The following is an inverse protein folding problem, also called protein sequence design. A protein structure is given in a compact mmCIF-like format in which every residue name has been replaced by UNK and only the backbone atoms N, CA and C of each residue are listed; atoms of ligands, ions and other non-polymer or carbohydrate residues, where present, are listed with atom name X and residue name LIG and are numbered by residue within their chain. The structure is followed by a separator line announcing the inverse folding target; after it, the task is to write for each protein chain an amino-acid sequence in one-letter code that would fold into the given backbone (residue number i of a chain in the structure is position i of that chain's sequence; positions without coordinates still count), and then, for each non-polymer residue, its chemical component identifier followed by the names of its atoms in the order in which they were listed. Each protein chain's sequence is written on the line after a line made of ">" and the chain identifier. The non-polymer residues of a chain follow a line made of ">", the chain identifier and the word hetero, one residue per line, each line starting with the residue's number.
data_IF_187255480392
#
_entry.id   IF_187255480392
#
_cell.length_a   1.000
_cell.length_b   1.000
_cell.length_c   1.000
_cell.angle_alpha   90.00
_cell.angle_beta   90.00
_cell.angle_gamma   90.00
#
_symmetry.space_group_name_H-M   'P 1'
#
loop_
_entity.id
_entity.type
_entity.pdbx_description
1 polymer ?
#
# COMPACT_ATOMS: atom_id res chain seq x y z
N UNK A 1 33.96 -8.82 -1.13
CA UNK A 1 32.95 -9.98 -1.54
C UNK A 1 31.84 -9.32 -2.51
N UNK A 2 31.51 -8.03 -1.99
CA UNK A 2 30.39 -6.89 -2.65
C UNK A 2 30.98 -6.42 -3.88
N UNK A 3 32.29 -5.92 -3.99
CA UNK A 3 32.59 -5.94 -5.34
C UNK A 3 32.45 -6.79 -6.64
N UNK A 4 32.84 -8.11 -6.07
CA UNK A 4 32.60 -8.92 -7.25
C UNK A 4 31.28 -9.78 -7.41
N UNK A 5 30.01 -9.47 -6.71
CA UNK A 5 28.76 -9.23 -7.12
C UNK A 5 28.07 -8.24 -7.65
N UNK A 6 28.80 -7.54 -7.37
CA UNK A 6 28.46 -6.28 -8.56
C UNK A 6 29.27 -6.44 -10.00
N UNK A 7 30.67 -6.94 -9.97
CA UNK A 7 30.38 -7.37 -11.68
C UNK A 7 30.13 -8.32 -12.18
N UNK A 8 29.59 -9.18 -11.40
CA UNK A 8 28.65 -10.25 -11.82
C UNK A 8 27.46 -9.71 -12.55
N UNK A 9 27.12 -8.71 -11.65
CA UNK A 9 25.57 -8.54 -11.94
C UNK A 9 25.51 -7.24 -13.04
N UNK A 10 26.89 -6.74 -13.08
CA UNK A 10 26.79 -5.62 -14.75
C UNK A 10 27.46 -6.39 -15.67
N UNK A 11 28.11 -7.72 -15.48
CA UNK A 11 28.15 -8.37 -16.98
C UNK A 11 26.60 -8.95 -17.53
N UNK A 12 25.91 -9.57 -16.52
CA UNK A 12 24.65 -9.94 -16.86
C UNK A 12 24.06 -8.66 -17.12
N UNK A 13 24.22 -7.70 -16.76
CA UNK A 13 23.89 -6.16 -17.39
C UNK A 13 23.44 -6.17 -18.55
N UNK A 14 24.89 -6.13 -18.92
CA UNK A 14 25.40 -5.85 -20.29
C UNK A 14 24.88 -7.30 -21.06
N UNK A 15 24.54 -8.48 -20.83
CA UNK A 15 23.96 -9.60 -21.54
C UNK A 15 22.57 -9.19 -21.64
N UNK A 16 22.06 -8.18 -21.21
CA UNK A 16 20.85 -7.89 -21.03
C UNK A 16 19.64 -8.51 -20.32
N UNK A 17 20.44 -9.48 -19.30
CA UNK A 17 19.70 -10.37 -18.49
C UNK A 17 19.82 -9.88 -17.27
N UNK A 18 18.71 -9.02 -17.00
CA UNK A 18 17.65 -8.35 -15.92
C UNK A 18 17.40 -8.24 -14.43
N UNK A 19 16.84 -10.03 -14.83
CA UNK A 19 16.39 -10.03 -13.50
C UNK A 19 17.59 -10.89 -13.27
N UNK A 20 17.95 -11.92 -13.22
CA UNK A 20 19.78 -11.85 -12.41
C UNK A 20 20.54 -11.06 -12.33
N UNK A 21 21.13 -10.14 -12.93
CA UNK A 21 21.49 -9.08 -12.66
C UNK A 21 20.72 -8.54 -10.99
N UNK A 22 19.76 -8.17 -10.78
CA UNK A 22 19.06 -7.81 -9.98
C UNK A 22 18.87 -8.09 -8.83
N UNK A 23 19.24 -10.16 -9.09
CA UNK A 23 19.49 -10.61 -7.73
C UNK A 23 20.76 -10.74 -7.07
N UNK A 24 21.99 -10.40 -8.30
CA UNK A 24 23.46 -10.18 -7.94
C UNK A 24 23.84 -9.16 -7.25
N UNK A 25 22.84 -8.05 -7.08
CA UNK A 25 22.92 -6.75 -6.90
C UNK A 25 22.05 -6.48 -5.84
N UNK A 26 21.42 -7.43 -5.50
CA UNK A 26 20.54 -7.66 -3.96
C UNK A 26 21.69 -8.51 -2.88
N UNK A 27 22.45 -9.20 -4.10
CA UNK A 27 23.50 -10.00 -2.81
C UNK A 27 24.79 -9.27 -2.36
N UNK A 28 25.22 -8.07 -3.43
CA UNK A 28 25.88 -6.83 -3.31
C UNK A 28 25.11 -6.06 -1.80
N UNK A 29 24.31 -5.79 -2.29
CA UNK A 29 23.49 -5.04 -0.77
C UNK A 29 23.61 -5.64 0.24
N UNK A 30 23.29 -6.89 0.05
CA UNK A 30 23.41 -7.51 1.70
C UNK A 30 24.63 -7.46 2.23
N UNK A 31 25.46 -7.93 1.66
CA UNK A 31 26.86 -7.64 2.38
C UNK A 31 27.38 -6.20 2.53
N UNK A 32 27.09 -5.57 1.72
CA UNK A 32 27.41 -4.19 1.96
C UNK A 32 26.59 -3.17 1.17
N UNK A 33 25.38 -2.07 2.02
CA UNK A 33 24.18 -1.51 1.53
C UNK A 33 25.34 -0.33 0.79
N UNK A 34 25.12 -0.19 -0.48
CA UNK A 34 25.90 1.21 -0.82
C UNK A 34 25.18 1.82 -2.14
N UNK A 35 25.22 3.40 -2.17
CA UNK A 35 23.98 3.42 -3.39
C UNK A 35 24.31 3.32 -4.55
N UNK A 36 25.44 2.65 -5.11
CA UNK A 36 25.72 2.29 -6.52
C UNK A 36 24.85 1.29 -6.86
N UNK A 37 24.93 -0.27 -5.67
CA UNK A 37 23.93 -1.28 -5.90
C UNK A 37 22.73 -1.30 -6.03
N UNK A 38 22.34 -0.28 -5.36
CA UNK A 38 20.66 0.25 -5.33
C UNK A 38 20.53 0.71 -6.64
N UNK A 39 21.37 1.80 -7.31
CA UNK A 39 21.23 2.31 -8.59
C UNK A 39 21.23 1.71 -9.42
N UNK A 40 22.31 0.70 -9.73
CA UNK A 40 22.57 -0.45 -10.73
C UNK A 40 21.42 -1.43 -10.46
N UNK A 41 20.74 -1.82 -9.37
CA UNK A 41 19.30 -2.29 -8.93
C UNK A 41 17.97 -2.04 -9.96
N UNK A 42 17.60 -0.76 -9.40
CA UNK A 42 16.62 0.03 -10.13
C UNK A 42 16.60 0.43 -11.71
N UNK A 43 17.90 -0.22 -12.44
CA UNK A 43 18.02 0.07 -13.88
C UNK A 43 18.01 -0.91 -14.50
N UNK A 44 17.83 -2.41 -13.69
CA UNK A 44 17.69 -3.36 -14.19
C UNK A 44 16.09 -3.54 -13.88
N UNK A 45 15.26 -2.90 -12.62
CA UNK A 45 14.05 -2.70 -12.30
C UNK A 45 13.25 -1.84 -13.82
N UNK A 46 13.88 -1.26 -13.78
CA UNK A 46 13.41 -0.15 -14.87
C UNK A 46 13.01 -1.10 -16.30
N UNK A 47 14.01 -2.03 -16.42
CA UNK A 47 13.96 -2.59 -17.56
C UNK A 47 13.25 -3.88 -17.73
N UNK A 48 12.75 -4.57 -16.49
CA UNK A 48 11.39 -5.60 -16.35
C UNK A 48 10.08 -4.63 -16.36
N UNK A 49 9.80 -3.54 -16.40
CA UNK A 49 8.80 -2.53 -15.94
C UNK A 49 8.62 -2.80 -14.55
N UNK A 50 9.17 -2.89 -13.86
CA UNK A 50 8.88 -2.87 -11.80
C UNK A 50 8.87 -1.82 -12.06
N UNK A 51 8.47 -0.70 -11.73
CA UNK A 51 8.84 0.42 -11.70
C UNK A 51 8.36 0.95 -10.24
N UNK A 52 7.74 0.26 -9.49
CA UNK A 52 7.55 0.59 -8.14
C UNK A 52 8.47 0.07 -7.32
N UNK A 53 9.17 -1.35 -7.72
CA UNK A 53 10.57 -1.57 -6.76
C UNK A 53 11.89 -0.65 -7.10
N UNK A 54 11.60 -0.35 -8.54
CA UNK A 54 13.25 0.86 -9.28
C UNK A 54 12.71 2.21 -8.37
N UNK A 55 11.40 2.65 -8.10
CA UNK A 55 11.78 3.98 -7.24
C UNK A 55 12.14 3.54 -5.87
N UNK A 56 11.04 2.83 -5.55
CA UNK A 56 11.85 2.55 -3.91
C UNK A 56 13.29 2.01 -3.97
N UNK A 57 13.61 1.72 -4.45
CA UNK A 57 15.46 1.10 -4.82
C UNK A 57 16.26 2.50 -4.80
N UNK A 58 15.82 3.75 -5.88
CA UNK A 58 16.06 4.61 -5.90
C UNK A 58 16.35 5.76 -4.62
N UNK A 59 15.14 5.86 -4.03
CA UNK A 59 14.80 6.13 -2.61
C UNK A 59 15.98 5.62 -1.62
N UNK A 60 16.18 4.11 -0.99
CA UNK A 60 16.79 3.50 -0.55
C UNK A 60 17.99 4.11 -1.10
N UNK A 61 18.26 3.98 -2.16
CA UNK A 61 19.91 4.54 -2.16
C UNK A 61 20.58 5.93 -2.01
N UNK A 62 19.23 6.63 -2.53
CA UNK A 62 19.68 8.70 -2.03
C UNK A 62 19.89 8.23 -0.40
N UNK A 63 18.98 7.22 0.87
CA UNK A 63 19.55 7.81 2.18
C UNK A 63 20.91 6.92 2.34
N UNK A 64 21.54 5.72 1.54
CA UNK A 64 22.63 5.74 1.76
C UNK A 64 23.66 6.76 0.75
N UNK A 65 23.64 7.83 0.51
CA UNK A 65 24.41 8.76 0.14
C UNK A 65 24.94 9.47 1.02
N UNK A 66 26.25 10.10 1.15
CA UNK A 66 26.71 10.30 2.28
C UNK A 66 26.25 11.95 3.08
N UNK A 67 26.04 12.68 1.60
CA UNK A 67 25.49 13.93 1.58
C UNK A 67 24.18 13.91 2.70
N UNK A 68 23.36 13.38 2.69
CA UNK A 68 22.37 12.78 3.41
C UNK A 68 22.46 11.73 4.43
N UNK A 69 23.45 11.36 4.78
CA UNK A 69 23.93 10.82 5.82
C UNK A 69 24.28 11.67 6.83
N UNK A 70 24.78 11.28 8.46
CA UNK A 70 25.83 11.32 8.80
C UNK A 70 26.83 11.10 8.79
N UNK A 71 28.53 12.37 8.67
CA UNK A 71 29.24 12.18 8.32
C UNK A 71 30.25 10.46 8.80
N UNK A 72 30.43 10.10 8.51
CA UNK A 72 30.94 8.69 8.69
C UNK A 72 32.58 8.60 8.13
N UNK A 73 33.73 8.72 8.75
CA UNK A 73 34.97 8.87 8.39
C UNK A 73 35.81 7.82 7.63
N UNK A 74 34.81 6.69 7.53
CA UNK A 74 34.96 5.51 6.84
C UNK A 74 34.06 4.70 5.58
N UNK A 75 33.76 5.95 5.01
CA UNK A 75 32.97 5.86 3.28
C UNK A 75 33.38 6.06 2.71
N UNK A 76 33.60 4.95 1.35
CA UNK A 76 34.29 5.29 0.40
C UNK A 76 34.07 6.54 -0.34
N UNK A 77 34.62 6.96 -1.15
CA UNK A 77 34.48 7.88 -2.21
C UNK A 77 33.12 7.82 -3.04
N UNK A 78 32.26 8.23 -2.99
CA UNK A 78 31.38 8.23 -3.90
C UNK A 78 31.51 8.98 -5.31
N UNK A 79 31.54 8.45 -6.49
CA UNK A 79 31.09 9.26 -7.78
C UNK A 79 30.25 10.10 -7.54
N UNK A 80 30.23 11.72 -7.77
CA UNK A 80 29.05 12.53 -7.91
C UNK A 80 28.18 12.36 -8.77
N UNK A 81 28.47 11.73 -9.80
CA UNK A 81 27.08 11.17 -10.77
C UNK A 81 26.47 10.06 -10.39
N UNK A 82 26.67 8.95 -9.36
CA UNK A 82 25.79 8.31 -8.79
C UNK A 82 24.36 8.72 -7.63
N UNK A 83 24.27 10.00 -7.10
CA UNK A 83 22.83 10.51 -6.45
C UNK A 83 22.36 11.15 -7.99
N UNK A 84 23.03 11.24 -8.74
CA UNK A 84 22.23 11.97 -10.16
C UNK A 84 21.57 11.25 -10.47
N UNK A 85 22.22 10.22 -10.90
CA UNK A 85 21.66 8.84 -11.67
C UNK A 85 20.46 8.07 -11.21
N UNK A 86 20.76 8.41 -9.80
CA UNK A 86 19.33 7.80 -8.78
C UNK A 86 18.80 8.88 -8.59
N UNK A 87 18.57 10.22 -8.64
CA UNK A 87 17.29 10.78 -8.95
C UNK A 87 16.61 11.09 -10.39
N UNK A 88 17.50 10.85 -11.53
CA UNK A 88 17.49 10.57 -12.94
C UNK A 88 16.14 9.26 -12.58
N UNK A 89 17.12 8.05 -12.61
CA UNK A 89 15.84 7.16 -12.60
C UNK A 89 14.69 6.85 -11.79
N UNK A 90 15.03 7.49 -10.64
CA UNK A 90 14.02 7.95 -9.76
C UNK A 90 12.05 8.47 -10.59
N UNK A 91 12.86 9.26 -11.41
CA UNK A 91 11.91 10.48 -12.15
C UNK A 91 11.26 9.47 -13.11
N UNK A 92 12.31 8.30 -13.95
CA UNK A 92 11.33 7.60 -14.87
C UNK A 92 10.48 6.55 -14.69
N UNK A 93 11.09 6.05 -13.50
CA UNK A 93 10.61 5.30 -12.92
C UNK A 93 8.88 5.48 -12.41
N UNK A 94 8.96 7.02 -12.02
CA UNK A 94 7.60 7.66 -11.93
C UNK A 94 6.75 8.30 -13.14
N UNK A 95 7.73 8.63 -14.29
CA UNK A 95 7.11 9.09 -15.58
C UNK A 95 5.96 7.52 -16.09
N UNK A 96 7.23 6.45 -16.06
CA UNK A 96 6.08 5.14 -16.17
C UNK A 96 5.24 4.92 -15.46
N UNK A 97 5.34 5.13 -14.28
CA UNK A 97 4.14 4.85 -13.41
C UNK A 97 2.78 6.08 -13.69
N UNK A 98 2.89 6.93 -14.45
CA UNK A 98 2.19 8.04 -14.98
C UNK A 98 1.82 9.05 -13.54
N UNK A 99 3.32 9.26 -12.89
CA UNK A 99 2.77 10.32 -11.52
C UNK A 99 3.53 11.13 -11.96
N UNK A 100 3.58 11.67 -12.91
CA UNK A 100 4.29 13.19 -13.21
C UNK A 100 4.70 14.25 -12.36
N UNK A 101 3.64 14.59 -11.59
CA UNK A 101 3.83 15.53 -9.98
C UNK A 101 5.03 15.27 -9.33
N UNK A 102 4.86 13.33 -8.87
CA UNK A 102 6.07 13.12 -7.91
C UNK A 102 7.47 13.19 -8.68
N UNK A 103 7.05 12.90 -10.54
CA UNK A 103 8.53 13.14 -11.10
C UNK A 103 9.02 14.35 -11.25
N UNK A 104 8.24 15.46 -11.03
CA UNK A 104 8.64 16.81 -11.17
C UNK A 104 9.34 17.22 -10.17
N UNK A 105 8.51 16.42 -8.94
CA UNK A 105 8.93 17.27 -7.57
C UNK A 105 11.03 15.91 -7.00
N UNK A 106 10.64 15.46 -7.76
CA UNK A 106 11.83 14.47 -7.21
C UNK A 106 13.13 15.04 -8.72
N UNK A 107 12.86 15.35 -9.11
CA UNK A 107 14.02 16.16 -10.32
C UNK A 107 14.51 17.38 -10.19
N UNK A 108 13.29 18.36 -9.32
CA UNK A 108 13.44 19.35 -8.33
C UNK A 108 14.32 19.40 -7.54
N UNK A 109 14.06 18.66 -6.48
CA UNK A 109 14.92 18.23 -5.10
C UNK A 109 16.37 17.77 -5.86
N UNK A 110 15.92 16.76 -6.70
CA UNK A 110 17.74 16.68 -6.97
C UNK A 110 18.51 17.80 -7.61
N UNK A 111 17.62 18.95 -8.37
CA UNK A 111 18.50 19.75 -8.58
C UNK A 111 18.42 21.06 -7.79
N UNK A 112 18.09 20.90 -6.63
CA UNK A 112 18.23 22.06 -5.63
C UNK A 112 19.58 21.62 -5.06
N UNK A 113 19.94 19.80 -4.79
CA UNK A 113 21.14 19.72 -4.56
C UNK A 113 22.25 19.51 -5.40
N UNK A 114 21.94 19.37 -6.60
CA UNK A 114 23.34 19.00 -7.65
C UNK A 114 22.28 20.27 -8.92
N UNK A 115 23.10 22.02 -8.20
CA UNK A 115 22.98 22.65 -9.56
C UNK A 115 23.58 22.25 -10.87
N UNK A 116 22.88 23.02 -12.47
CA UNK A 116 24.02 22.68 -13.31
C UNK A 116 23.81 21.80 -13.43
N UNK A 117 23.14 20.44 -13.52
CA UNK A 117 23.01 18.91 -14.09
C UNK A 117 21.92 19.48 -15.24
N UNK A 118 22.30 18.89 -16.55
CA UNK A 118 21.38 19.05 -17.66
C UNK A 118 20.80 18.00 -18.17
N UNK A 119 21.24 16.62 -17.35
CA UNK A 119 20.21 15.54 -17.21
C UNK A 119 18.98 15.79 -16.82
N UNK A 120 19.06 15.95 -15.55
CA UNK A 120 17.68 16.30 -15.06
C UNK A 120 16.80 17.77 -15.25
N UNK A 121 17.47 18.15 -15.44
CA UNK A 121 16.81 20.27 -16.05
C UNK A 121 16.01 19.78 -17.51
N UNK A 122 16.88 18.53 -18.66
CA UNK A 122 16.05 17.92 -19.66
C UNK A 122 14.94 17.70 -19.11
N UNK A 123 14.97 16.64 -18.57
CA UNK A 123 14.10 15.60 -17.67
C UNK A 123 12.84 15.96 -17.18
N UNK A 124 13.52 17.13 -16.27
CA UNK A 124 12.68 18.55 -15.73
C UNK A 124 11.51 19.10 -16.82
N UNK A 125 12.45 19.46 -18.03
CA UNK A 125 11.13 20.44 -18.93
C UNK A 125 9.98 19.50 -19.35
N UNK A 126 10.79 18.13 -19.83
CA UNK A 126 10.31 17.61 -20.22
C UNK A 126 8.62 16.67 -19.04
N UNK A 127 8.98 16.45 -18.38
CA UNK A 127 8.06 15.97 -17.29
C UNK A 127 6.63 17.08 -17.03
N UNK A 128 7.52 18.40 -17.00
CA UNK A 128 6.53 19.90 -16.79
C UNK A 128 5.78 20.27 -17.92
N UNK A 129 6.04 20.03 -19.07
CA UNK A 129 5.41 20.03 -20.67
C UNK A 129 4.50 18.93 -20.37
N UNK A 130 4.81 17.62 -20.38
CA UNK A 130 3.68 16.33 -20.19
C UNK A 130 2.42 16.61 -18.83
N UNK A 131 3.00 16.72 -17.83
CA UNK A 131 2.25 17.56 -16.84
C UNK A 131 1.21 18.58 -16.86
N UNK A 132 1.48 19.55 -17.45
CA UNK A 132 0.61 20.62 -18.86
C UNK A 132 -0.40 20.28 -19.33
N UNK A 133 0.60 19.22 -20.17
CA UNK A 133 -0.51 19.14 -21.67
C UNK A 133 -1.94 17.98 -20.66
N UNK A 134 -1.44 17.33 -19.53
CA UNK A 134 -2.36 16.41 -19.04
C UNK A 134 -3.43 17.12 -18.34
N UNK A 135 -3.09 18.34 -17.52
CA UNK A 135 -3.96 19.33 -17.03
C UNK A 135 -4.83 19.89 -17.86
N UNK A 136 -4.34 20.31 -19.07
CA UNK A 136 -5.52 20.72 -20.22
C UNK A 136 -6.08 19.62 -20.73
N UNK A 137 -5.60 18.48 -21.07
CA UNK A 137 -6.80 17.82 -21.68
C UNK A 137 -7.35 16.64 -20.80
N UNK A 138 -7.50 17.64 -19.69
CA UNK A 138 -8.24 17.01 -18.45
C UNK A 138 -9.40 17.87 -17.89
N UNK A 139 -8.79 19.01 -18.51
CA UNK A 139 -9.84 20.43 -18.14
C UNK A 139 -10.69 20.68 -19.18
N UNK A 140 -10.40 20.22 -20.74
CA UNK A 140 -10.90 20.22 -21.78
C UNK A 140 -12.30 18.92 -21.97
N UNK A 141 -11.52 17.69 -21.47
CA UNK A 141 -12.91 16.55 -21.14
C UNK A 141 -13.78 17.07 -19.74
N UNK A 142 -13.46 18.03 -18.52
CA UNK A 142 -14.27 18.19 -18.15
C UNK A 142 -15.02 19.19 -18.49
N UNK A 143 -14.94 20.41 -19.60
CA UNK A 143 -15.78 21.00 -19.91
C UNK A 143 -16.15 20.55 -21.28
N UNK A 144 -16.12 19.39 -21.64
CA UNK A 144 -17.13 18.47 -22.97
C UNK A 144 -18.31 18.68 -22.58
N UNK A 145 -19.60 19.04 -23.48
CA UNK A 145 -20.95 19.39 -23.08
C UNK A 145 -21.46 17.46 -22.98
N UNK A 146 -21.99 17.33 -21.98
CA UNK A 146 -21.86 16.19 -21.43
C UNK A 146 -23.52 15.82 -22.81
N UNK A 147 -23.71 15.27 -23.21
CA UNK A 147 -25.22 14.69 -24.38
C UNK A 147 -26.00 14.80 -23.18
N UNK A 148 -26.99 15.31 -23.66
CA UNK A 148 -28.65 15.57 -23.39
C UNK A 148 -28.84 13.96 -22.53
N UNK A 149 -28.86 13.91 -20.99
CA UNK A 149 -29.90 13.13 -20.64
C UNK A 149 -31.21 13.64 -20.71
N UNK A 150 -32.48 12.13 -21.03
CA UNK A 150 -33.80 12.72 -21.47
C UNK A 150 -34.27 13.17 -20.07
N UNK A 151 -35.19 14.28 -20.21
CA UNK A 151 -35.70 15.35 -19.38
C UNK A 151 -36.74 13.94 -18.32
N UNK A 152 -36.01 14.38 -17.17
CA UNK A 152 -36.68 14.26 -15.49
C UNK A 152 -37.94 14.58 -15.41
N UNK A 153 -39.25 14.06 -15.63
CA UNK A 153 -40.18 14.65 -14.97
C UNK A 153 -40.32 15.37 -13.73
N UNK A 154 -41.35 16.44 -13.67
CA UNK A 154 -41.28 17.74 -12.81
C UNK A 154 -41.50 16.94 -11.27
N UNK A 155 -41.54 17.17 -10.51
CA UNK A 155 -42.00 17.07 -9.08
C UNK A 155 -42.81 18.38 -8.56
N UNK A 156 -44.04 18.07 -8.16
CA UNK A 156 -44.61 18.63 -7.54
C UNK A 156 -44.28 18.63 -6.12
N UNK A 157 -45.02 19.56 -5.33
CA UNK A 157 -44.84 20.25 -3.99
C UNK A 157 -43.84 20.27 -2.70
N UNK A 158 -43.37 21.68 -2.53
CA UNK A 158 -42.67 21.75 -1.47
C UNK A 158 -42.44 21.22 -0.10
N UNK A 159 -41.28 20.93 0.78
CA UNK A 159 -41.36 20.90 1.92
C UNK A 159 -41.42 22.57 2.23
N UNK A 160 -42.50 22.35 3.61
CA UNK A 160 -42.31 23.41 4.70
C UNK A 160 -41.34 22.96 5.54
N UNK A 161 -40.48 24.38 5.54
CA UNK A 161 -39.36 24.82 6.53
C UNK A 161 -39.35 24.66 7.72
N UNK A 162 -39.40 23.53 8.79
CA UNK A 162 -39.17 24.07 10.22
C UNK A 162 -38.59 24.47 10.88
N UNK A 163 -38.45 25.78 11.32
CA UNK A 163 -37.29 26.21 12.26
C UNK A 163 -37.21 25.62 13.40
N UNK A 164 -35.91 25.43 13.28
CA UNK A 164 -36.00 24.43 14.75
C UNK A 164 -34.82 25.96 15.45
N UNK A 165 -35.86 26.28 17.00
CA UNK A 165 -34.72 26.95 17.33
C UNK A 165 -33.78 26.71 18.22
N UNK A 166 -32.51 27.06 18.39
CA UNK A 166 -30.86 27.12 18.90
C UNK A 166 -31.35 28.35 20.36
N UNK A 167 -31.17 27.00 21.43
CA UNK A 167 -31.11 27.85 22.54
C UNK A 167 -29.49 27.46 22.81
N UNK A 168 -28.65 28.69 22.84
CA UNK A 168 -27.47 28.94 23.50
C UNK A 168 -27.57 28.61 25.27
N UNK A 169 -26.92 27.71 25.36
CA UNK A 169 -26.49 27.41 26.77
C UNK A 169 -25.06 27.52 27.45
N UNK A 170 -24.98 28.44 27.97
CA UNK A 170 -23.24 29.19 28.24
C UNK A 170 -22.71 28.07 29.72
N UNK A 171 -22.92 26.64 29.52
CA UNK A 171 -22.24 25.73 30.59
C UNK A 171 -22.30 24.15 30.06
N UNK A 172 -21.07 23.79 29.33
CA UNK A 172 -20.90 22.13 29.63
C UNK A 172 -20.80 21.34 30.89
N UNK A 173 -21.76 20.51 31.23
CA UNK A 173 -21.60 19.63 32.32
C UNK A 173 -21.31 18.16 31.29
N UNK A 174 -19.82 18.17 32.13
CA UNK A 174 -19.24 16.97 32.62
C UNK A 174 -17.52 16.80 32.85
N UNK A 175 -17.17 16.79 33.96
CA UNK A 175 -15.81 16.89 33.70
C UNK A 175 -14.76 15.98 33.19
N UNK A 176 -14.15 16.39 32.01
CA UNK A 176 -13.32 14.98 31.68
C UNK A 176 -12.08 14.74 32.15
N UNK A 177 -11.89 14.93 33.48
CA UNK A 177 -10.48 14.52 33.88
C UNK A 177 -10.97 13.27 34.95
N UNK A 178 -12.36 13.04 35.16
CA UNK A 178 -12.48 12.31 36.23
C UNK A 178 -12.30 10.70 35.33
N UNK A 179 -11.86 10.75 34.13
CA UNK A 179 -11.77 9.26 33.47
C UNK A 179 -10.62 8.80 33.41
N UNK A 180 -9.20 9.72 33.76
CA UNK A 180 -8.11 9.51 34.40
C UNK A 180 -7.66 9.01 35.76
N UNK A 181 -8.26 9.02 36.53
CA UNK A 181 -8.48 8.84 37.95
C UNK A 181 -9.02 7.07 38.31
N UNK A 182 -8.30 6.24 37.08
CA UNK A 182 -8.44 4.86 37.82
C UNK A 182 -7.03 4.30 38.28
N UNK A 183 -6.76 3.35 39.54
CA UNK A 183 -5.36 2.97 39.33
C UNK A 183 -4.78 1.56 38.79
N UNK A 184 -5.45 1.60 37.64
CA UNK A 184 -4.74 0.44 36.46
C UNK A 184 -3.88 0.84 35.74
N UNK A 185 -3.79 2.08 35.08
CA UNK A 185 -2.47 2.36 34.58
C UNK A 185 -1.50 3.38 34.61
N UNK A 186 -0.60 2.12 35.54
CA UNK A 186 1.08 2.57 35.94
C UNK A 186 1.96 1.34 36.06
N UNK A 187 1.62 0.32 35.32
CA UNK A 187 2.72 -0.87 34.95
C UNK A 187 3.00 -0.75 33.63
N UNK A 188 2.87 -0.10 32.31
CA UNK A 188 3.29 -0.21 31.43
C UNK A 188 4.67 0.94 30.89
N UNK A 189 5.41 1.46 31.70
CA UNK A 189 6.02 2.88 31.23
C UNK A 189 7.61 2.23 32.29
N UNK A 190 8.26 0.71 32.16
CA UNK A 190 9.07 0.05 32.65
C UNK A 190 9.69 -0.50 31.70
N UNK A 191 10.71 -0.01 30.67
CA UNK A 191 11.85 -0.73 29.74
C UNK A 191 12.56 -1.71 30.65
N UNK A 192 12.48 -3.37 30.46
CA UNK A 192 13.25 -4.06 31.24
C UNK A 192 14.80 -4.17 30.30
N UNK A 193 15.61 -4.35 31.48
CA UNK A 193 17.09 -4.10 30.79
C UNK A 193 17.77 -5.64 30.30
N UNK A 194 18.36 -5.97 29.66
CA UNK A 194 19.40 -7.13 28.90
C UNK A 194 19.65 -7.64 30.24
N UNK A 195 19.66 -9.03 30.70
CA UNK A 195 20.07 -10.17 31.30
C UNK A 195 19.89 -11.61 30.86
N UNK A 196 21.17 -11.84 30.96
CA UNK A 196 21.01 -13.44 30.26
C UNK A 196 20.92 -14.93 31.43
N UNK A 197 20.04 -15.50 30.86
CA UNK A 197 19.81 -16.43 31.76
C UNK A 197 19.60 -17.61 30.79
N UNK A 198 20.97 -18.68 30.54
CA UNK A 198 20.98 -19.99 29.92
C UNK A 198 19.05 -20.75 29.93
N UNK A 199 18.49 -21.37 28.92
CA UNK A 199 17.61 -22.40 28.91
C UNK A 199 18.26 -22.85 27.51
N UNK A 200 18.88 -24.40 27.61
CA UNK A 200 19.14 -25.88 27.20
C UNK A 200 18.26 -25.67 25.84
N UNK A 201 19.19 -26.34 25.13
CA UNK A 201 18.23 -27.26 23.73
C UNK A 201 17.74 -28.10 24.17
N UNK A 202 17.07 -28.64 23.56
CA UNK A 202 16.01 -29.27 23.38
C UNK A 202 14.84 -29.60 22.83
N UNK A 203 15.13 -30.02 21.09
CA UNK A 203 13.87 -29.93 20.36
C UNK A 203 13.41 -31.20 20.30
N UNK A 204 11.67 -31.15 20.27
CA UNK A 204 11.01 -32.36 20.44
C UNK A 204 10.30 -32.25 18.73
N UNK A 205 10.89 -33.30 18.21
CA UNK A 205 10.56 -33.60 17.03
C UNK A 205 9.35 -34.46 16.94
N UNK A 206 8.00 -33.62 16.63
CA UNK A 206 6.44 -33.97 16.50
C UNK A 206 5.89 -33.05 15.44
N UNK A 207 5.41 -33.17 14.74
CA UNK A 207 4.65 -32.16 13.84
C UNK A 207 3.87 -31.59 14.66
N UNK A 208 3.71 -30.36 14.91
CA UNK A 208 2.64 -29.64 15.37
C UNK A 208 2.89 -28.16 14.58
N UNK A 209 2.07 -27.92 13.67
CA UNK A 209 1.90 -26.52 12.91
C UNK A 209 2.04 -25.41 13.76
N UNK A 210 2.25 -24.69 12.79
CA UNK A 210 2.85 -23.49 13.81
C UNK A 210 1.08 -22.72 14.04
N UNK A 211 1.11 -22.20 15.21
CA UNK A 211 -0.32 -21.26 15.45
C UNK A 211 -0.67 -20.26 14.08
N UNK A 212 -1.45 -19.86 14.16
CA UNK A 212 -1.88 -19.04 13.23
C UNK A 212 -2.03 -17.82 13.59
N UNK A 213 -1.17 -16.86 13.65
CA UNK A 213 -0.62 -15.52 14.25
C UNK A 213 -1.97 -14.77 13.65
N UNK A 214 -3.41 -14.41 13.93
CA UNK A 214 -4.06 -13.43 13.53
C UNK A 214 -3.97 -12.03 14.26
N UNK A 215 -3.82 -10.71 13.46
CA UNK A 215 -3.57 -9.52 13.71
C UNK A 215 -4.49 -9.10 14.26
N UNK A 216 -4.99 -7.69 15.46
CA UNK A 216 -5.34 -7.54 15.95
C UNK A 216 -6.20 -6.30 14.69
N UNK A 217 -5.20 -5.78 14.09
CA UNK A 217 -5.61 -4.72 12.83
C UNK A 217 -5.07 -5.14 11.44
N UNK A 218 -5.96 -5.11 10.93
CA UNK A 218 -6.08 -5.70 9.44
C UNK A 218 -5.71 -4.38 8.84
N UNK A 219 -4.78 -4.44 7.83
CA UNK A 219 -4.23 -3.54 6.46
C UNK A 219 -4.60 -4.26 5.44
N UNK A 220 -4.68 -3.92 3.86
CA UNK A 220 -4.61 -4.19 2.88
C UNK A 220 -3.39 -5.59 2.45
N UNK A 221 -2.23 -5.23 2.80
CA UNK A 221 -1.01 -5.94 2.81
C UNK A 221 -1.17 -7.31 3.42
N UNK A 222 -1.72 -7.18 5.13
CA UNK A 222 -1.73 -8.37 5.82
C UNK A 222 -2.95 -9.29 5.61
N UNK A 223 -4.10 -8.60 5.04
CA UNK A 223 -5.05 -9.22 4.55
C UNK A 223 -4.99 -9.76 3.57
N UNK A 224 -3.94 -9.75 2.10
CA UNK A 224 -3.53 -10.17 1.21
C UNK A 224 -2.52 -11.39 1.54
N UNK A 225 -1.85 -11.63 2.48
CA UNK A 225 -1.22 -12.13 3.09
C UNK A 225 -1.89 -13.61 3.59
N UNK A 226 -2.55 -13.19 4.13
CA UNK A 226 -3.83 -14.13 5.19
C UNK A 226 -4.65 -15.14 4.28
N UNK A 227 -5.24 -14.33 2.82
CA UNK A 227 -5.61 -15.35 1.77
C UNK A 227 -5.04 -16.11 1.07
N UNK A 228 -3.39 -15.97 1.43
CA UNK A 228 -2.92 -16.65 0.73
C UNK A 228 -2.35 -17.84 1.71
N UNK A 229 -2.89 -18.08 3.11
CA UNK A 229 -2.70 -19.15 4.07
C UNK A 229 -2.79 -20.53 3.58
N UNK A 230 -2.01 -21.73 3.68
CA UNK A 230 -2.64 -22.87 3.49
C UNK A 230 -4.32 -23.21 3.98
N UNK A 231 -4.74 -24.47 2.88
CA UNK A 231 -6.36 -24.72 3.09
C UNK A 231 -6.35 -25.20 4.39
N UNK A 232 -5.55 -25.54 5.24
CA UNK A 232 -5.98 -25.91 6.42
C UNK A 232 -6.00 -25.19 8.00
N UNK A 233 -5.57 -24.09 7.59
CA UNK A 233 -5.85 -22.94 8.22
C UNK A 233 -6.74 -21.99 7.78
N UNK A 234 -7.18 -22.04 6.52
CA UNK A 234 -8.16 -20.96 5.83
C UNK A 234 -9.76 -20.51 6.48
N UNK A 235 -10.43 -22.23 7.50
CA UNK A 235 -11.38 -21.94 8.19
C UNK A 235 -11.23 -21.29 9.25
N UNK A 236 -9.57 -21.05 10.03
CA UNK A 236 -10.08 -19.82 11.25
C UNK A 236 -10.03 -18.76 9.97
N UNK A 237 -9.40 -18.21 9.58
CA UNK A 237 -9.46 -17.18 8.58
C UNK A 237 -10.50 -16.73 8.20
N UNK A 238 -11.60 -17.20 7.59
CA UNK A 238 -13.15 -17.46 7.77
C UNK A 238 -13.79 -16.82 8.87
N UNK A 239 -13.50 -17.91 10.01
CA UNK A 239 -14.49 -17.28 11.44
C UNK A 239 -13.85 -15.85 11.60
N UNK A 240 -12.61 -15.74 11.92
CA UNK A 240 -11.87 -14.43 11.77
C UNK A 240 -12.65 -12.98 10.98
N UNK A 241 -12.52 -13.41 9.83
CA UNK A 241 -13.00 -12.25 8.81
C UNK A 241 -14.58 -12.38 9.00
N UNK A 242 -15.28 -13.41 9.10
CA UNK A 242 -16.56 -12.87 9.12
C UNK A 242 -16.80 -11.98 10.40
N UNK A 243 -16.28 -11.88 11.53
CA UNK A 243 -16.60 -11.31 12.92
C UNK A 243 -15.52 -9.72 13.11
N UNK A 244 -15.17 -10.13 12.20
CA UNK A 244 -14.21 -8.68 11.95
C UNK A 244 -15.32 -7.29 12.07
N UNK A 245 -14.60 -5.60 12.42
CA UNK A 245 -15.42 -4.76 11.81
C UNK A 245 -15.76 -4.44 10.67
N UNK A 246 -16.88 -4.46 10.32
CA UNK A 246 -17.37 -4.23 8.87
C UNK A 246 -17.16 -2.62 8.68
N UNK A 247 -16.54 -1.58 9.51
CA UNK A 247 -16.83 -0.41 9.45
C UNK A 247 -15.38 -0.08 8.74
N UNK A 248 -14.48 -0.92 8.99
CA UNK A 248 -12.48 -0.94 8.64
C UNK A 248 -12.58 -1.36 7.13
N UNK A 249 -13.58 -1.84 6.50
CA UNK A 249 -13.43 -2.83 5.06
C UNK A 249 -13.44 -1.19 4.18
N UNK A 250 -13.71 -0.15 4.66
CA UNK A 250 -13.78 1.01 3.07
C UNK A 250 -12.15 1.80 3.27
N UNK A 251 -11.89 1.67 4.85
CA UNK A 251 -10.31 1.92 5.08
C UNK A 251 -9.56 0.95 4.59
N UNK A 252 -9.47 -0.49 4.72
CA UNK A 252 -8.50 -0.64 4.29
C UNK A 252 -8.24 -1.28 2.78
N UNK A 253 -9.59 -1.25 2.17
CA UNK A 253 -8.91 -1.18 1.10
C UNK A 253 -8.91 0.09 0.16
N UNK A 254 -9.59 1.06 0.33
CA UNK A 254 -9.18 2.16 0.07
C UNK A 254 -9.62 2.38 -1.83
N UNK A 255 -8.40 3.09 -1.98
CA UNK A 255 -8.72 3.76 -3.62
C UNK A 255 -8.31 1.90 -4.33
N UNK A 256 -7.71 1.17 -3.85
CA UNK A 256 -7.14 -0.35 -4.27
C UNK A 256 -8.01 -1.12 -4.78
N UNK A 257 -9.50 -0.82 -4.16
CA UNK A 257 -10.63 -1.35 -4.58
C UNK A 257 -10.23 -3.07 -3.77
N UNK A 258 -11.65 -3.78 -3.73
CA UNK A 258 -11.58 -4.91 -3.34
C UNK A 258 -11.32 -5.85 -4.18
N UNK A 259 -10.84 -7.12 -4.34
CA UNK A 259 -9.71 -8.32 -4.52
C UNK A 259 -11.06 -9.29 -4.88
N UNK A 260 -11.01 -10.29 -5.85
CA UNK A 260 -11.86 -11.05 -6.09
C UNK A 260 -11.92 -12.37 -5.21
N UNK A 261 -10.24 -12.79 -4.71
CA UNK A 261 -10.28 -13.50 -3.90
C UNK A 261 -10.58 -13.67 -2.33
N UNK A 262 -10.65 -11.92 -1.68
CA UNK A 262 -11.31 -11.69 -0.99
C UNK A 262 -12.92 -12.06 -0.77
N UNK A 263 -13.23 -11.72 -2.08
CA UNK A 263 -15.27 -11.85 -2.11
C UNK A 263 -15.48 -13.34 -2.46
N UNK A 264 -14.58 -13.79 -2.76
CA UNK A 264 -14.66 -15.92 -2.74
C UNK A 264 -14.14 -15.99 -1.15
N UNK A 265 -13.60 -15.86 -0.61
CA UNK A 265 -13.45 -16.17 0.84
C UNK A 265 -14.52 -15.38 1.87
N UNK A 266 -15.02 -14.65 1.32
CA UNK A 266 -16.05 -14.12 2.45
C UNK A 266 -17.38 -14.80 2.20
N UNK A 267 -17.36 -15.01 0.81
CA UNK A 267 -18.77 -15.36 0.60
C UNK A 267 -18.77 -17.04 0.78
N UNK A 268 -17.54 -17.63 0.76
CA UNK A 268 -17.36 -19.11 1.61
C UNK A 268 -17.60 -19.20 3.44
N UNK A 269 -16.87 -17.92 3.93
CA UNK A 269 -17.31 -17.67 5.12
C UNK A 269 -18.54 -17.12 5.69
N UNK A 270 -19.50 -16.80 5.21
CA UNK A 270 -21.10 -16.73 5.03
C UNK A 270 -21.38 -17.90 4.64
N UNK A 271 -21.23 -18.80 3.66
CA UNK A 271 -21.23 -20.24 4.35
C UNK A 271 -21.77 -21.27 4.70
N UNK A 272 -20.24 -21.11 5.32
CA UNK A 272 -19.95 -21.86 6.71
C UNK A 272 -20.38 -21.39 8.14
N UNK A 273 -20.44 -20.26 8.42
CA UNK A 273 -20.55 -19.44 9.42
C UNK A 273 -22.11 -18.87 9.91
N UNK A 274 -23.48 -19.30 9.05
CA UNK A 274 -24.82 -18.94 8.39
C UNK A 274 -25.31 -19.15 9.95
N UNK A 275 -25.31 -18.04 10.66
CA UNK A 275 -25.86 -17.78 11.74
C UNK A 275 -27.01 -16.68 11.65
N UNK A 276 -27.88 -17.12 10.46
CA UNK A 276 -29.23 -16.23 9.71
C UNK A 276 -28.99 -15.05 8.86
N UNK A 277 -29.79 -14.78 8.78
CA UNK A 277 -29.58 -13.64 7.42
C UNK A 277 -28.90 -12.07 7.48
N UNK A 278 -29.00 -11.45 9.26
CA UNK A 278 -28.77 -10.73 9.11
C UNK A 278 -27.50 -10.12 8.86
N UNK A 279 -26.41 -11.11 9.68
CA UNK A 279 -24.74 -10.46 9.81
C UNK A 279 -24.36 -10.77 8.18
N UNK A 280 -24.80 -11.67 7.58
CA UNK A 280 -24.21 -12.04 5.75
C UNK A 280 -24.56 -11.20 5.27
N UNK A 281 -25.99 -10.30 5.48
CA UNK A 281 -26.39 -8.56 4.99
C UNK A 281 -25.50 -7.63 4.87
N UNK A 282 -25.65 -7.55 6.26
CA UNK A 282 -24.23 -6.61 6.61
C UNK A 282 -23.06 -6.83 5.73
N UNK A 283 -22.55 -7.64 6.25
CA UNK A 283 -20.91 -7.75 5.53
C UNK A 283 -20.84 -7.60 4.13
N UNK A 284 -22.33 -8.03 3.35
CA UNK A 284 -22.82 -7.56 1.67
C UNK A 284 -22.87 -6.47 1.27
N UNK A 285 -23.44 -5.47 1.98
CA UNK A 285 -23.79 -4.21 1.94
C UNK A 285 -22.29 -3.61 2.02
N UNK A 286 -21.77 -4.32 3.46
CA UNK A 286 -20.10 -3.02 3.38
C UNK A 286 -19.24 -3.66 2.44
N UNK A 287 -19.12 -4.96 1.85
CA UNK A 287 -18.32 -5.60 0.53
C UNK A 287 -18.66 -4.58 -0.53
N UNK A 288 -20.37 -3.66 -0.60
CA UNK A 288 -20.77 -3.50 -1.87
C UNK A 288 -20.51 -1.40 -1.95
N UNK A 289 -19.97 -0.86 -0.89
CA UNK A 289 -19.65 0.15 -0.64
C UNK A 289 -17.93 0.14 -0.81
N UNK A 290 -17.64 -0.67 -1.43
CA UNK A 290 -16.04 -0.91 -1.55
C UNK A 290 -15.90 -0.75 -3.12
N UNK A 291 -14.88 0.06 -3.05
CA UNK A 291 -14.08 0.63 -4.89
C UNK A 291 -13.62 -0.74 -5.42
N UNK A 292 -14.47 -0.70 -6.65
CA UNK A 292 -14.21 -1.90 -7.50
C UNK A 292 -15.32 -3.63 -7.23
N UNK A 293 -15.86 -3.54 -6.32
CA UNK A 293 -16.50 -4.40 -5.80
C UNK A 293 -17.67 -5.26 -6.86
N UNK A 294 -17.91 -4.03 -8.49
CA UNK A 294 -18.68 -4.54 -9.05
C UNK A 294 -17.85 -5.61 -10.25
N UNK A 295 -16.83 -5.01 -10.69
CA UNK A 295 -15.61 -5.84 -11.45
C UNK A 295 -14.76 -6.82 -10.76
N UNK A 296 -14.71 -7.03 -9.49
CA UNK A 296 -13.84 -8.09 -8.76
C UNK A 296 -15.24 -9.41 -8.82
N UNK A 297 -16.44 -8.69 -8.20
CA UNK A 297 -17.81 -9.79 -8.10
C UNK A 297 -18.18 -10.22 -9.66
N UNK A 298 -17.48 -10.11 -10.62
CA UNK A 298 -17.61 -10.65 -11.86
C UNK A 298 -16.61 -12.15 -12.24
N UNK A 299 -15.30 -11.93 -11.21
CA UNK A 299 -14.68 -12.72 -11.29
C UNK A 299 -15.32 -14.16 -10.36
N UNK A 300 -15.88 -13.80 -9.55
CA UNK A 300 -16.27 -14.62 -8.40
C UNK A 300 -17.03 -15.49 -9.13
N UNK A 301 -17.13 -17.67 -8.57
CA UNK A 301 -18.13 -18.05 -9.20
C UNK A 301 -19.56 -17.81 -9.16
N UNK A 302 -20.21 -17.98 -9.93
CA UNK A 302 -22.02 -17.63 -9.65
C UNK A 302 -22.22 -18.62 -8.85
N UNK A 303 -21.73 -19.85 -8.51
CA UNK A 303 -23.21 -20.92 -8.05
C UNK A 303 -22.58 -20.16 -6.41
N UNK A 304 -21.49 -19.58 -5.82
CA UNK A 304 -21.18 -19.01 -4.36
C UNK A 304 -22.06 -18.10 -4.56
N UNK A 305 -22.14 -17.40 -5.50
CA UNK A 305 -22.99 -16.14 -5.47
C UNK A 305 -24.71 -16.45 -5.30
N UNK A 306 -25.15 -17.61 -6.31
CA UNK A 306 -26.54 -17.65 -5.85
C UNK A 306 -26.65 -18.36 -4.65
N UNK A 307 -25.92 -19.15 -4.23
CA UNK A 307 -25.84 -19.58 -2.95
C UNK A 307 -26.38 -19.09 -1.77
N UNK A 308 -25.24 -17.51 -1.68
CA UNK A 308 -25.26 -16.26 -0.54
C UNK A 308 -26.50 -15.41 -0.55
N UNK A 309 -27.24 -14.94 -1.77
CA UNK A 309 -28.10 -14.49 -2.29
C UNK A 309 -29.07 -15.52 -1.77
N UNK A 310 -29.08 -16.64 -1.91
CA UNK A 310 -30.45 -17.91 -1.03
C UNK A 310 -30.21 -17.19 0.80
N UNK A 311 -29.47 -17.43 0.79
CA UNK A 311 -29.50 -16.80 2.27
C UNK A 311 -29.41 -15.50 2.52
N UNK A 312 -28.72 -14.42 2.15
CA UNK A 312 -29.20 -13.30 2.30
C UNK A 312 -30.98 -12.69 1.63
N UNK A 313 -31.68 -13.46 1.05
CA UNK A 313 -32.63 -12.84 0.84
C UNK A 313 -32.44 -11.85 -0.63
N UNK A 314 -31.18 -11.78 -1.12
CA UNK A 314 -30.67 -10.54 -2.00
C UNK A 314 -29.74 -11.16 -2.95
N UNK A 315 -30.14 -10.12 -4.04
CA UNK A 315 -28.93 -10.38 -5.13
C UNK A 315 -27.70 -9.80 -4.71
N UNK A 316 -26.59 -10.14 -4.94
CA UNK A 316 -25.34 -9.90 -4.87
C UNK A 316 -24.85 -8.72 -5.62
#
# INVERSE_FOLDING_TARGET
>A
MSEQFKEKGNALFKAQDFAPAAEHYTLAIKALPHPVYFSNRAACYLKLGEYEKAAADCKAGLDHVPEFQKPRSDAPELKPDTPIKLFFRWSQALEDQHNYAAAVYVCNSGLKTYPGNESLTTQLKKLQWIEKKEKRDMKEKAFAPQSQTPPIPTPEASPTIQHIPIKVVNTLPIDLLSIYNTPETTDLLESPKLTKTTTNNAFPTSGSQLPLMLPACLNAYTLAQLLKSPKNQMEEVRSYLYNYDLTQWPHIFGRGGIDSDFIEEMLKAIEENADGPARPKEIVQSMKKCDRFNIANTFVPKDLNTKVAEICGESL
#
